data_IF_474320548717
#
_entry.id   IF_474320548717
#
_cell.length_a   1.000
_cell.length_b   1.000
_cell.length_c   1.000
_cell.angle_alpha   90.00
_cell.angle_beta   90.00
_cell.angle_gamma   90.00
#
_symmetry.space_group_name_H-M   'P 1'
#
loop_
_entity.id
_entity.type
_entity.pdbx_description
1 polymer ?
#
# COMPACT_ATOMS: atom_id res chain seq x y z
N UNK A 1 -18.38 -76.53 -35.85
CA UNK A 1 -19.59 -76.77 -35.05
C UNK A 1 -19.68 -75.08 -34.65
N UNK A 2 -20.88 -74.37 -34.04
CA UNK A 2 -22.08 -74.92 -34.68
C UNK A 2 -22.41 -73.83 -35.31
N UNK A 3 -23.74 -74.36 -36.44
CA UNK A 3 -24.39 -72.70 -37.47
C UNK A 3 -25.53 -73.06 -36.31
N UNK A 4 -26.51 -71.50 -36.31
CA UNK A 4 -28.27 -71.20 -36.69
C UNK A 4 -28.55 -70.51 -37.37
N UNK A 5 -28.77 -69.75 -38.39
CA UNK A 5 -30.05 -69.85 -38.59
C UNK A 5 -30.85 -68.60 -38.16
N UNK A 6 -31.27 -67.87 -40.02
CA UNK A 6 -32.64 -67.93 -40.17
C UNK A 6 -33.58 -66.64 -39.93
N UNK A 7 -34.28 -65.84 -40.36
CA UNK A 7 -34.34 -65.14 -41.52
C UNK A 7 -35.55 -64.07 -41.27
N UNK A 8 -35.44 -63.47 -42.52
CA UNK A 8 -36.70 -62.86 -43.40
C UNK A 8 -37.59 -61.87 -42.67
N UNK A 9 -37.62 -60.57 -43.70
CA UNK A 9 -39.18 -59.44 -43.47
C UNK A 9 -38.12 -58.69 -44.29
N UNK A 10 -38.76 -58.16 -45.36
CA UNK A 10 -39.04 -56.55 -45.88
C UNK A 10 -39.74 -55.66 -45.44
N UNK A 11 -39.30 -54.43 -45.29
CA UNK A 11 -40.16 -53.05 -45.87
C UNK A 11 -39.45 -52.35 -46.08
N UNK A 12 -39.63 -51.58 -47.20
CA UNK A 12 -39.29 -50.13 -47.33
C UNK A 12 -40.70 -49.15 -47.48
N UNK A 13 -39.82 -48.39 -46.46
CA UNK A 13 -40.73 -46.93 -46.42
C UNK A 13 -40.08 -46.28 -47.09
N UNK A 14 -39.83 -45.10 -47.69
CA UNK A 14 -39.56 -44.26 -48.19
C UNK A 14 -40.12 -43.24 -47.76
N UNK A 15 -39.91 -42.31 -46.41
CA UNK A 15 -39.84 -40.97 -45.95
C UNK A 15 -39.03 -40.08 -46.19
N UNK A 16 -39.34 -39.36 -47.35
CA UNK A 16 -38.32 -37.57 -47.72
C UNK A 16 -38.91 -36.95 -46.44
N UNK A 17 -37.89 -36.33 -45.90
CA UNK A 17 -37.71 -35.86 -44.92
C UNK A 17 -36.80 -34.49 -45.51
N UNK A 18 -37.24 -33.56 -45.77
CA UNK A 18 -36.51 -32.64 -46.88
C UNK A 18 -35.22 -31.67 -45.15
N UNK A 19 -34.40 -31.93 -45.99
CA UNK A 19 -33.07 -31.12 -45.19
C UNK A 19 -33.00 -30.01 -45.68
N UNK A 20 -33.54 -29.18 -44.77
CA UNK A 20 -33.59 -27.79 -44.79
C UNK A 20 -32.04 -27.12 -44.71
N UNK A 21 -31.12 -26.46 -45.22
CA UNK A 21 -29.71 -26.40 -44.68
C UNK A 21 -29.99 -25.39 -43.56
N UNK A 22 -29.59 -26.16 -42.68
CA UNK A 22 -29.33 -25.35 -40.91
C UNK A 22 -28.36 -24.39 -41.68
N UNK A 23 -28.44 -23.10 -41.43
CA UNK A 23 -27.61 -21.83 -41.48
C UNK A 23 -26.48 -22.35 -40.53
N UNK A 24 -25.36 -22.74 -40.60
CA UNK A 24 -24.11 -22.37 -39.62
C UNK A 24 -24.20 -21.38 -38.96
N UNK A 25 -24.10 -21.36 -37.55
CA UNK A 25 -24.07 -20.53 -36.63
C UNK A 25 -22.37 -20.62 -36.90
N UNK A 26 -22.67 -18.87 -37.03
CA UNK A 26 -21.15 -18.36 -37.14
C UNK A 26 -20.61 -18.37 -35.38
N UNK A 27 -19.55 -19.02 -35.34
CA UNK A 27 -18.51 -19.12 -34.24
C UNK A 27 -18.69 -17.61 -33.76
N UNK A 28 -19.61 -17.44 -32.38
CA UNK A 28 -19.41 -16.35 -31.78
C UNK A 28 -18.06 -15.67 -31.64
N UNK A 29 -17.70 -14.59 -31.34
CA UNK A 29 -16.51 -13.40 -31.50
C UNK A 29 -16.55 -14.45 -30.34
N UNK A 30 -15.34 -14.94 -30.26
CA UNK A 30 -14.45 -15.00 -28.72
C UNK A 30 -14.54 -13.87 -27.87
N UNK A 31 -15.59 -13.90 -26.56
CA UNK A 31 -15.74 -12.90 -25.63
C UNK A 31 -14.21 -12.57 -25.80
N UNK A 32 -13.83 -11.40 -26.04
CA UNK A 32 -12.75 -10.45 -25.43
C UNK A 32 -12.62 -10.53 -24.49
N UNK A 33 -11.63 -11.17 -23.77
CA UNK A 33 -11.09 -11.57 -21.80
C UNK A 33 -11.42 -10.24 -21.78
N UNK A 34 -11.52 -10.05 -20.35
CA UNK A 34 -11.79 -8.63 -20.04
C UNK A 34 -10.22 -8.59 -19.88
N UNK A 35 -9.63 -7.34 -20.06
CA UNK A 35 -7.96 -7.45 -19.79
C UNK A 35 -7.56 -7.61 -18.54
N UNK A 36 -6.40 -8.08 -18.69
CA UNK A 36 -5.97 -8.90 -17.35
C UNK A 36 -5.55 -8.15 -16.45
N UNK A 37 -5.76 -7.98 -15.10
CA UNK A 37 -5.46 -6.51 -14.43
C UNK A 37 -4.00 -6.82 -14.18
N UNK A 38 -3.33 -5.78 -14.22
CA UNK A 38 -1.93 -5.37 -14.11
C UNK A 38 -1.78 -4.91 -12.98
N UNK A 39 -0.45 -4.61 -12.05
CA UNK A 39 0.50 -4.34 -10.65
C UNK A 39 1.16 -3.08 -11.57
N UNK A 40 0.48 -1.85 -10.92
CA UNK A 40 1.60 -0.67 -11.55
C UNK A 40 2.46 -0.37 -10.40
N UNK A 41 3.51 -0.42 -10.40
CA UNK A 41 4.85 -0.20 -9.09
C UNK A 41 5.15 1.50 -9.99
N UNK A 42 5.38 2.29 -9.38
CA UNK A 42 5.43 3.35 -9.23
C UNK A 42 5.67 4.58 -8.37
N UNK A 43 5.34 5.79 -8.97
CA UNK A 43 5.67 6.84 -7.72
C UNK A 43 7.80 7.26 -7.78
N UNK A 44 7.93 7.64 -6.61
CA UNK A 44 9.24 8.32 -6.53
C UNK A 44 10.43 7.56 -7.29
N UNK A 45 10.44 6.59 -8.19
CA UNK A 45 10.72 5.80 -8.78
C UNK A 45 11.82 5.63 -10.09
N UNK A 46 13.09 5.38 -10.18
CA UNK A 46 13.47 5.76 -11.82
C UNK A 46 13.17 4.34 -12.57
N UNK A 47 13.19 3.44 -12.46
CA UNK A 47 12.08 2.38 -13.06
C UNK A 47 10.93 2.26 -13.30
N UNK A 48 9.78 2.75 -13.23
CA UNK A 48 8.29 2.53 -13.04
C UNK A 48 7.70 1.54 -14.09
N UNK A 49 6.86 -0.01 -13.75
CA UNK A 49 6.62 -0.65 -14.60
C UNK A 49 5.19 -1.42 -14.14
N UNK A 50 4.38 -1.95 -15.34
CA UNK A 50 3.63 -2.44 -14.99
C UNK A 50 3.30 -3.90 -15.48
N UNK A 51 3.68 -4.45 -14.25
CA UNK A 51 3.14 -6.42 -14.56
C UNK A 51 1.75 -6.75 -14.83
N UNK A 52 2.17 -7.98 -15.71
CA UNK A 52 1.64 -8.75 -15.67
C UNK A 52 1.46 -9.96 -14.70
N UNK A 53 0.69 -10.98 -14.18
CA UNK A 53 1.00 -12.50 -13.39
C UNK A 53 1.96 -12.88 -13.68
N UNK A 54 1.79 -13.07 -15.21
CA UNK A 54 2.90 -13.98 -16.08
C UNK A 54 4.59 -13.43 -15.65
N UNK A 55 4.21 -12.08 -15.56
CA UNK A 55 5.98 -11.20 -15.47
C UNK A 55 6.13 -11.30 -13.76
N UNK A 56 5.32 -11.35 -13.56
CA UNK A 56 5.36 -11.10 -11.49
C UNK A 56 5.90 -12.57 -11.14
N UNK A 57 5.38 -13.26 -11.56
CA UNK A 57 5.94 -14.96 -11.32
C UNK A 57 7.40 -15.24 -12.18
N UNK A 58 7.91 -14.40 -12.76
CA UNK A 58 9.11 -14.21 -13.12
C UNK A 58 10.56 -14.02 -12.50
N UNK A 59 9.56 -12.81 -11.45
CA UNK A 59 10.71 -12.05 -10.41
C UNK A 59 10.83 -13.50 -9.29
N UNK A 60 12.03 -13.31 -8.55
CA UNK A 60 12.42 -13.98 -7.77
C UNK A 60 11.28 -14.37 -6.45
N UNK A 61 11.10 -15.17 -6.71
CA UNK A 61 9.86 -15.56 -5.66
C UNK A 61 10.09 -16.51 -3.99
N UNK A 62 9.42 -15.78 -3.13
CA UNK A 62 9.35 -16.60 -1.53
C UNK A 62 8.37 -17.46 -1.45
N UNK A 63 8.35 -18.07 -0.39
CA UNK A 63 7.96 -19.05 -0.28
C UNK A 63 7.70 -19.34 1.36
N UNK A 64 6.69 -18.88 2.01
CA UNK A 64 6.23 -18.80 3.47
C UNK A 64 5.61 -19.24 4.04
N UNK A 65 5.46 -20.08 5.05
CA UNK A 65 4.10 -20.98 5.69
C UNK A 65 3.46 -19.52 6.45
N UNK A 66 2.21 -19.07 6.16
CA UNK A 66 1.99 -17.38 7.09
C UNK A 66 0.40 -18.44 7.72
N UNK A 67 0.34 -18.38 8.87
CA UNK A 67 -0.84 -18.03 9.68
C UNK A 67 -1.81 -16.68 8.94
N UNK A 68 -2.74 -16.84 8.60
CA UNK A 68 -4.09 -15.58 8.30
C UNK A 68 -5.19 -15.50 9.40
N UNK A 69 -4.80 -14.54 10.26
CA UNK A 69 -5.76 -14.35 11.67
C UNK A 69 -7.27 -14.64 10.72
N UNK A 70 -8.16 -14.62 12.05
CA UNK A 70 -9.62 -14.65 11.80
C UNK A 70 -10.26 -14.07 10.78
N UNK A 71 -11.09 -14.34 9.53
CA UNK A 71 -11.28 -13.45 8.91
C UNK A 71 -11.84 -14.36 7.43
N UNK A 72 -11.49 -14.75 6.28
CA UNK A 72 -12.41 -14.76 4.95
C UNK A 72 -11.62 -16.32 5.13
N UNK A 73 -10.21 -16.26 5.00
CA UNK A 73 -9.62 -17.95 5.00
C UNK A 73 -8.41 -18.12 5.85
N UNK A 74 -8.82 -18.39 7.29
CA UNK A 74 -8.55 -18.63 9.01
C UNK A 74 -6.89 -19.63 8.86
N UNK A 75 -5.69 -19.57 8.85
CA UNK A 75 -5.74 -20.77 9.15
C UNK A 75 -3.74 -20.67 8.37
N UNK A 76 -3.02 -21.62 8.74
CA UNK A 76 -2.12 -21.76 8.13
C UNK A 76 -1.79 -21.84 6.76
N UNK A 77 -1.22 -21.12 5.46
CA UNK A 77 -1.16 -20.91 4.03
C UNK A 77 0.03 -21.50 4.14
N UNK A 78 0.52 -22.01 2.10
CA UNK A 78 1.68 -22.01 2.03
C UNK A 78 1.79 -21.05 1.33
N UNK A 79 1.89 -19.47 0.92
CA UNK A 79 2.04 -18.21 0.23
C UNK A 79 2.79 -18.13 -0.68
N UNK A 80 3.21 -18.32 -1.88
CA UNK A 80 4.48 -17.74 -2.56
C UNK A 80 4.00 -17.04 -3.69
N UNK A 81 4.94 -16.18 -3.80
CA UNK A 81 4.73 -14.79 -4.17
C UNK A 81 6.61 -13.85 -4.15
N UNK A 82 6.10 -12.29 -4.71
CA UNK A 82 7.11 -11.63 -4.80
C UNK A 82 7.18 -10.99 -3.29
N UNK A 83 8.06 -10.35 -2.84
CA UNK A 83 8.59 -9.53 -1.35
C UNK A 83 8.40 -7.99 -2.03
N UNK A 84 7.30 -7.41 -1.27
CA UNK A 84 7.22 -6.05 -1.57
C UNK A 84 8.36 -5.21 -1.94
N UNK A 85 9.24 -5.27 -0.66
CA UNK A 85 10.54 -4.45 -0.77
C UNK A 85 11.44 -5.32 -2.34
N UNK A 86 11.77 -6.34 -3.14
CA UNK A 86 12.53 -6.81 -3.69
C UNK A 86 11.74 -6.04 -4.70
N UNK A 87 10.30 -6.01 -4.94
CA UNK A 87 9.39 -5.47 -6.56
C UNK A 87 9.98 -3.56 -5.53
N UNK A 88 10.39 -2.84 -4.48
CA UNK A 88 10.43 -1.50 -4.91
C UNK A 88 11.67 -1.60 -5.15
N UNK A 89 12.68 -1.92 -4.56
CA UNK A 89 14.44 -2.40 -5.10
C UNK A 89 14.62 -2.48 -6.40
N UNK A 90 13.69 -3.02 -7.31
CA UNK A 90 13.76 -3.50 -8.82
C UNK A 90 13.03 -2.16 -9.36
N UNK A 91 12.21 -1.18 -8.68
CA UNK A 91 11.88 -0.20 -9.29
C UNK A 91 12.48 0.93 -9.36
N UNK A 92 14.06 0.72 -8.62
CA UNK A 92 15.11 1.95 -8.32
C UNK A 92 14.30 3.05 -7.62
N UNK A 93 14.22 2.92 -6.36
CA UNK A 93 13.47 4.17 -5.52
C UNK A 93 14.54 5.63 -5.30
N UNK A 94 14.13 7.02 -5.80
CA UNK A 94 14.86 7.61 -5.90
C UNK A 94 15.24 9.01 -4.45
N UNK A 95 16.53 8.15 -4.14
CA UNK A 95 16.81 8.24 -3.14
C UNK A 95 17.98 9.60 -2.57
N UNK A 96 17.76 10.40 -1.76
CA UNK A 96 18.68 11.64 -1.28
C UNK A 96 19.95 10.84 -0.89
N UNK A 97 21.13 11.88 -1.47
CA UNK A 97 22.63 12.06 -0.85
C UNK A 97 22.46 11.78 0.48
N UNK A 98 22.15 11.08 1.48
CA UNK A 98 21.92 10.71 3.09
C UNK A 98 22.32 9.74 3.34
N UNK A 99 22.94 9.51 4.62
CA UNK A 99 23.19 8.46 5.57
C UNK A 99 21.80 7.40 5.63
N UNK A 100 21.90 6.35 5.54
CA UNK A 100 20.41 5.50 5.56
C UNK A 100 19.28 6.15 4.78
N UNK A 101 19.63 6.71 3.52
CA UNK A 101 18.63 7.38 2.86
C UNK A 101 17.57 6.18 2.19
N UNK A 102 17.34 4.34 2.38
CA UNK A 102 16.25 4.15 2.35
C UNK A 102 14.96 4.47 3.29
N UNK A 103 15.34 4.37 4.65
CA UNK A 103 14.92 5.02 5.81
C UNK A 103 13.62 6.23 5.51
N UNK A 104 13.87 6.95 4.46
CA UNK A 104 12.77 7.86 3.85
C UNK A 104 11.65 7.20 2.88
N UNK A 105 12.09 6.26 2.47
CA UNK A 105 11.03 5.34 1.57
C UNK A 105 9.21 5.16 2.30
N UNK A 106 8.87 5.28 1.55
CA UNK A 106 7.21 4.78 2.19
C UNK A 106 6.86 4.14 0.92
N UNK A 107 5.89 3.30 1.27
CA UNK A 107 5.39 2.11 0.16
C UNK A 107 3.86 2.42 0.34
N UNK A 108 2.91 2.83 -0.24
CA UNK A 108 1.81 2.19 -0.49
C UNK A 108 1.05 1.29 -1.40
N UNK A 109 0.18 -0.10 -0.99
CA UNK A 109 -0.05 -0.83 -1.90
C UNK A 109 -1.63 -0.66 -1.89
N UNK A 110 -2.34 -0.63 -2.79
CA UNK A 110 -3.78 -0.88 -3.57
C UNK A 110 -4.18 -1.89 -4.10
N UNK A 111 -5.50 -1.93 -3.33
CA UNK A 111 -6.17 -2.80 -4.03
C UNK A 111 -7.43 -2.38 -4.91
N UNK A 112 -7.42 -3.18 -6.09
CA UNK A 112 -8.81 -2.89 -7.00
C UNK A 112 -10.14 -2.08 -6.11
N UNK A 113 -10.17 -2.28 -4.97
CA UNK A 113 -11.56 -1.44 -4.08
C UNK A 113 -10.98 -0.09 -3.80
N UNK A 114 -10.24 0.14 -3.90
CA UNK A 114 -9.12 1.42 -3.18
C UNK A 114 -8.95 1.50 -2.10
N UNK A 115 -9.32 0.06 -1.45
CA UNK A 115 -8.14 -0.13 -0.09
C UNK A 115 -6.73 -0.36 0.02
N UNK A 116 -6.15 -0.11 0.46
CA UNK A 116 -4.80 -0.42 1.00
C UNK A 116 -4.02 0.00 2.38
N UNK A 117 -2.81 -0.12 2.10
CA UNK A 117 -1.91 -0.35 3.06
C UNK A 117 -0.66 0.50 2.97
N UNK A 118 0.68 1.40 3.88
CA UNK A 118 1.28 1.71 3.75
C UNK A 118 2.09 1.09 4.82
N UNK A 119 3.72 0.94 4.18
CA UNK A 119 4.87 0.38 4.56
C UNK A 119 6.19 1.49 4.72
N UNK A 120 6.81 1.88 5.50
CA UNK A 120 8.08 2.18 5.76
C UNK A 120 9.17 0.94 4.49
N UNK A 121 10.03 1.38 4.41
CA UNK A 121 10.82 0.56 3.08
C UNK A 121 11.60 -0.06 4.94
N UNK A 122 12.30 0.45 5.40
CA UNK A 122 13.04 0.30 6.82
C UNK A 122 12.51 -0.54 8.04
N UNK A 123 11.14 -0.96 7.75
CA UNK A 123 9.81 -1.77 8.25
C UNK A 123 10.22 -3.09 7.48
N UNK A 124 10.63 -2.74 6.28
CA UNK A 124 10.41 -4.44 5.61
C UNK A 124 12.05 -5.01 5.48
N UNK A 125 13.13 -3.92 5.74
CA UNK A 125 14.13 -4.08 5.08
C UNK A 125 14.70 -5.15 6.28
N UNK A 126 15.44 -6.47 5.83
CA UNK A 126 15.93 -7.22 6.55
C UNK A 126 17.03 -6.62 7.68
N UNK A 127 17.85 -6.04 7.43
CA UNK A 127 18.85 -4.77 8.41
C UNK A 127 18.21 -4.10 9.32
N UNK A 128 16.58 -3.94 9.20
CA UNK A 128 16.08 -3.03 10.05
C UNK A 128 14.77 -3.81 10.31
N UNK A 129 13.58 -3.83 10.45
CA UNK A 129 12.36 -3.87 10.78
C UNK A 129 12.03 -5.37 10.32
N UNK A 130 12.55 -5.88 9.56
CA UNK A 130 13.12 -7.72 9.03
C UNK A 130 11.15 -7.96 9.46
N UNK A 131 10.44 -7.31 9.35
CA UNK A 131 8.88 -7.58 8.52
C UNK A 131 7.97 -7.59 7.26
N UNK A 132 8.63 -8.81 6.77
CA UNK A 132 8.33 -8.52 5.18
C UNK A 132 6.39 -8.56 5.10
N UNK A 133 6.56 -8.38 3.96
CA UNK A 133 5.39 -8.30 3.29
C UNK A 133 5.03 -8.62 1.67
N UNK A 134 4.44 -9.40 1.21
CA UNK A 134 4.55 -10.73 0.18
C UNK A 134 3.52 -10.15 -0.92
N UNK A 135 3.89 -10.14 -1.81
CA UNK A 135 2.68 -10.38 -2.92
C UNK A 135 2.20 -11.10 -3.84
N UNK A 136 1.50 -11.98 -2.88
CA UNK A 136 0.92 -13.56 -3.13
C UNK A 136 0.42 -13.76 -4.59
N UNK A 137 1.13 -14.86 -5.45
CA UNK A 137 0.18 -14.98 -6.40
C UNK A 137 0.34 -16.03 -6.51
N UNK A 138 0.85 -17.86 -5.39
CA UNK A 138 0.02 -18.89 -5.49
C UNK A 138 -0.06 -19.23 -3.76
N UNK A 139 -1.33 -19.65 -3.52
CA UNK A 139 -1.93 -20.17 -2.45
C UNK A 139 -1.70 -21.91 -2.08
N UNK A 140 -1.11 -22.53 -1.53
CA UNK A 140 -1.20 -24.09 -1.36
C UNK A 140 -1.32 -24.68 -3.00
N UNK A 141 -0.37 -23.98 -3.68
CA UNK A 141 -0.01 -24.27 -5.07
C UNK A 141 -0.43 -23.97 -5.80
N UNK A 142 -1.93 -23.39 -5.24
CA UNK A 142 -2.73 -22.81 -6.30
C UNK A 142 -2.34 -21.88 -6.84
N UNK A 143 -2.46 -21.43 -8.11
CA UNK A 143 -2.07 -19.99 -8.88
C UNK A 143 -3.49 -19.14 -8.96
N UNK A 144 -3.26 -17.76 -8.05
CA UNK A 144 -4.29 -16.89 -8.20
C UNK A 144 -3.95 -16.47 -9.62
N UNK A 145 -5.80 -15.99 -10.08
CA UNK A 145 -6.03 -15.79 -11.49
C UNK A 145 -6.15 -14.97 -12.27
N UNK A 146 -6.52 -13.63 -11.22
CA UNK A 146 -6.95 -12.39 -11.34
C UNK A 146 -5.95 -11.10 -10.82
N UNK A 147 -5.21 -11.43 -9.48
CA UNK A 147 -4.32 -10.55 -9.23
C UNK A 147 -3.79 -10.79 -8.42
N UNK A 148 -2.89 -10.45 -7.98
CA UNK A 148 -2.04 -10.92 -6.08
C UNK A 148 -2.87 -10.15 -5.24
N UNK A 149 -2.25 -10.92 -4.26
CA UNK A 149 -2.76 -10.37 -2.98
C UNK A 149 -1.92 -9.67 -1.94
N UNK A 150 -1.31 -8.94 -1.39
CA UNK A 150 -0.85 -8.58 -0.31
C UNK A 150 -1.22 -9.24 1.34
N UNK A 151 0.03 -9.86 1.52
CA UNK A 151 0.18 -10.38 2.71
C UNK A 151 0.93 -10.29 3.75
N UNK A 152 0.98 -10.11 5.16
CA UNK A 152 2.05 -9.30 5.88
C UNK A 152 2.70 -10.54 7.28
N UNK A 153 3.61 -11.26 7.15
CA UNK A 153 3.26 -12.36 7.70
C UNK A 153 3.79 -11.55 9.05
N UNK A 154 3.45 -12.49 10.38
CA UNK A 154 3.26 -11.92 11.39
C UNK A 154 2.66 -11.02 12.41
N UNK A 155 2.21 -10.11 11.17
CA UNK A 155 0.46 -9.46 11.68
C UNK A 155 -0.20 -10.36 12.88
N UNK A 156 -0.76 -9.87 13.89
CA UNK A 156 -1.83 -9.94 14.81
C UNK A 156 -3.31 -10.22 13.94
N UNK A 157 -3.75 -9.36 12.79
CA UNK A 157 -4.96 -9.33 12.42
C UNK A 157 -4.16 -8.83 10.65
N UNK A 158 -5.63 -9.36 10.31
CA UNK A 158 -5.45 -9.25 8.30
C UNK A 158 -5.75 -8.05 8.12
N UNK A 159 -5.66 -6.47 9.10
CA UNK A 159 -5.86 -5.10 9.07
C UNK A 159 -5.18 -4.54 7.65
N UNK A 160 -3.91 -5.13 7.49
CA UNK A 160 -3.19 -5.01 6.11
C UNK A 160 -2.68 -5.46 5.56
N UNK A 161 -3.58 -6.32 5.54
CA UNK A 161 -3.96 -7.70 3.89
C UNK A 161 -4.39 -6.75 2.87
N UNK A 162 -4.35 -6.53 1.61
CA UNK A 162 -4.78 -5.84 0.46
C UNK A 162 -5.00 -7.28 -0.19
N UNK A 163 -6.53 -7.23 -0.91
CA UNK A 163 -7.08 -8.04 -2.30
C UNK A 163 -6.65 -7.38 -3.27
N UNK A 164 -6.33 -8.31 -4.29
CA UNK A 164 -6.58 -7.74 -5.65
C UNK A 164 -5.50 -6.65 -5.97
N UNK A 165 -4.14 -6.74 -5.86
CA UNK A 165 -3.82 -5.43 -5.75
C UNK A 165 -3.53 -5.07 -6.73
N UNK A 166 -3.55 -3.64 -7.60
CA UNK A 166 -3.31 -2.61 -8.38
C UNK A 166 -2.01 -1.90 -8.49
N UNK A 167 -1.85 -1.41 -7.44
CA UNK A 167 -1.00 -0.51 -7.59
C UNK A 167 0.09 -0.51 -5.93
N UNK A 168 1.27 0.01 -6.83
CA UNK A 168 2.31 -0.22 -5.64
C UNK A 168 2.77 1.36 -5.58
N UNK A 169 2.97 2.34 -4.88
CA UNK A 169 3.21 3.88 -4.86
C UNK A 169 4.44 4.06 -3.80
N UNK A 170 5.77 4.02 -4.68
CA UNK A 170 7.00 4.16 -3.86
C UNK A 170 7.04 5.85 -3.60
N UNK A 171 6.76 6.75 -2.21
CA UNK A 171 7.34 7.76 -1.73
C UNK A 171 8.47 7.77 -1.25
N UNK A 172 9.31 9.50 -1.48
CA UNK A 172 10.57 9.17 -0.56
C UNK A 172 10.56 10.56 -0.12
N UNK A 173 10.24 10.73 1.36
CA UNK A 173 10.50 12.20 1.78
C UNK A 173 11.52 12.50 2.74
N UNK A 174 11.95 13.89 2.21
CA UNK A 174 12.96 14.09 3.12
C UNK A 174 13.49 15.41 4.25
N UNK A 175 12.05 15.55 4.77
CA UNK A 175 11.59 17.08 5.77
C UNK A 175 13.00 17.42 6.31
N UNK A 176 13.55 18.59 6.07
CA UNK A 176 14.15 19.25 7.01
C UNK A 176 13.65 19.30 8.63
N UNK A 177 14.73 19.57 9.53
CA UNK A 177 14.44 19.80 11.03
C UNK A 177 13.46 21.14 11.07
N UNK A 178 12.51 21.28 11.73
CA UNK A 178 11.89 22.68 12.51
C UNK A 178 12.57 23.05 13.29
N UNK A 179 13.14 24.45 13.65
CA UNK A 179 13.41 25.01 15.40
C UNK A 179 12.97 24.21 16.36
N UNK A 180 13.21 23.71 17.46
CA UNK A 180 12.53 22.84 18.45
C UNK A 180 11.67 23.68 19.20
N UNK A 181 10.74 24.16 19.56
CA UNK A 181 10.34 25.79 20.60
C UNK A 181 10.84 25.92 21.49
N UNK A 182 11.70 25.22 21.97
CA UNK A 182 12.51 25.18 23.29
C UNK A 182 13.18 23.70 24.44
N UNK A 183 14.05 23.16 24.40
CA UNK A 183 14.47 21.66 24.66
C UNK A 183 13.20 20.78 24.96
N UNK A 184 13.50 19.12 24.82
CA UNK A 184 12.33 18.31 25.00
C UNK A 184 10.95 18.58 24.14
N UNK A 185 10.46 19.58 23.29
CA UNK A 185 9.48 19.23 22.72
C UNK A 185 9.89 18.16 21.13
N UNK A 186 8.44 17.96 20.86
CA UNK A 186 8.31 17.61 19.89
C UNK A 186 7.35 18.17 18.74
N UNK A 187 7.46 18.63 17.64
CA UNK A 187 6.39 19.38 16.89
C UNK A 187 5.79 18.13 15.78
N UNK A 188 4.33 17.90 15.85
CA UNK A 188 3.34 17.20 14.89
C UNK A 188 3.34 17.30 13.68
N UNK A 189 3.12 17.44 12.98
CA UNK A 189 2.85 17.65 11.49
C UNK A 189 1.58 16.91 10.83
N UNK A 190 0.72 17.56 10.51
CA UNK A 190 -0.11 16.40 8.96
C UNK A 190 -0.74 17.52 8.04
N UNK A 191 0.28 16.80 7.29
CA UNK A 191 0.08 18.16 5.46
C UNK A 191 0.34 19.49 6.22
N UNK A 192 -0.20 20.13 5.44
CA UNK A 192 -0.16 21.80 6.21
C UNK A 192 -0.69 22.44 7.30
N UNK A 193 -1.12 21.16 8.39
CA UNK A 193 -1.46 21.57 9.84
C UNK A 193 -0.53 21.57 10.50
N UNK A 194 0.42 21.98 10.81
CA UNK A 194 1.09 22.13 12.34
C UNK A 194 0.14 21.87 13.57
N UNK A 195 -0.09 20.38 13.76
CA UNK A 195 -0.58 20.47 15.29
C UNK A 195 0.25 20.64 16.39
N UNK A 196 -0.28 21.26 17.48
CA UNK A 196 0.02 22.37 18.83
C UNK A 196 1.48 21.76 19.23
N UNK A 197 2.57 22.39 19.76
CA UNK A 197 3.69 21.76 20.11
C UNK A 197 3.80 21.15 21.32
N UNK A 198 4.00 19.63 21.40
CA UNK A 198 4.20 18.58 22.82
C UNK A 198 5.71 19.31 23.65
N UNK A 199 5.20 20.37 24.38
CA UNK A 199 6.34 20.28 25.62
C UNK A 199 5.89 19.32 26.81
N UNK A 200 4.94 20.23 27.48
CA UNK A 200 4.24 19.63 28.79
C UNK A 200 3.84 18.28 28.93
N UNK A 201 3.23 17.86 27.74
CA UNK A 201 1.76 17.03 27.62
C UNK A 201 2.66 15.38 27.32
N UNK A 202 3.99 15.33 26.50
CA UNK A 202 4.83 14.61 26.30
C UNK A 202 5.08 13.28 27.76
N UNK A 203 5.17 14.50 28.93
CA UNK A 203 5.73 13.80 30.11
C UNK A 203 4.46 13.16 30.65
N UNK A 204 3.16 13.88 30.40
CA UNK A 204 1.86 13.82 30.90
C UNK A 204 1.09 12.21 30.21
N UNK A 205 1.84 12.03 28.78
CA UNK A 205 1.36 10.81 28.74
C UNK A 205 1.42 9.61 29.01
N UNK A 206 0.54 8.57 28.68
CA UNK A 206 0.84 7.26 29.71
C UNK A 206 1.97 6.84 29.26
N UNK A 207 3.36 6.55 29.82
CA UNK A 207 4.71 5.56 29.72
C UNK A 207 4.68 4.19 29.46
N UNK A 208 5.33 3.77 28.87
CA UNK A 208 6.38 2.49 28.39
C UNK A 208 7.35 2.64 28.85
N UNK A 209 7.62 1.29 29.45
CA UNK A 209 9.35 0.52 29.17
C UNK A 209 9.51 -0.91 28.56
N UNK A 210 10.33 -0.04 27.91
CA UNK A 210 10.76 -1.11 26.95
C UNK A 210 12.00 -1.44 27.13
N UNK A 211 12.93 -2.94 27.18
CA UNK A 211 14.43 -3.07 27.01
C UNK A 211 14.45 -3.95 25.72
N UNK A 212 14.99 -2.71 24.81
CA UNK A 212 15.42 -2.90 23.26
C UNK A 212 16.65 -3.27 23.14
N UNK A 213 17.02 -4.23 22.17
CA UNK A 213 18.42 -4.58 21.87
C UNK A 213 18.14 -4.74 20.10
N UNK A 214 19.44 -4.09 19.85
CA UNK A 214 19.80 -3.91 18.28
C UNK A 214 21.22 -3.83 18.14
N UNK A 215 21.80 -3.95 16.85
CA UNK A 215 23.19 -3.69 16.37
C UNK A 215 23.42 -2.15 16.01
N UNK A 216 24.44 -2.18 16.54
CA UNK A 216 25.00 -0.56 16.01
C UNK A 216 26.64 -1.08 15.53
N UNK A 217 27.01 0.31 15.17
CA UNK A 217 28.68 0.54 14.32
C UNK A 217 29.74 -0.24 15.21
N UNK A 218 29.18 -0.82 17.05
CA UNK A 218 29.94 -0.59 17.61
C UNK A 218 30.26 -2.53 18.21
N UNK A 219 28.78 -2.90 17.45
CA UNK A 219 28.75 -4.34 18.00
C UNK A 219 26.98 -3.82 18.58
N UNK A 220 26.67 -5.42 18.96
CA UNK A 220 25.19 -5.32 19.88
C UNK A 220 25.09 -3.96 20.99
N UNK A 221 23.90 -3.82 21.05
CA UNK A 221 23.29 -2.63 21.99
C UNK A 221 22.02 -3.09 22.58
N UNK A 222 21.93 -2.81 23.77
CA UNK A 222 21.18 -2.65 24.57
C UNK A 222 20.89 -1.82 25.63
N UNK A 223 19.40 -1.33 25.98
CA UNK A 223 19.13 -0.08 26.49
C UNK A 223 17.73 -0.19 27.09
N UNK A 224 17.40 0.11 28.38
CA UNK A 224 15.83 0.78 28.74
C UNK A 224 15.59 1.77 28.07
N UNK A 225 14.47 1.90 27.60
CA UNK A 225 13.83 2.77 26.90
C UNK A 225 12.64 3.48 27.71
N UNK A 226 12.38 4.51 27.93
CA UNK A 226 10.73 4.93 28.22
C UNK A 226 10.23 6.31 27.97
N UNK A 227 8.96 6.29 27.44
CA UNK A 227 8.53 7.36 26.98
C UNK A 227 6.76 7.22 26.74
N UNK A 228 5.73 7.69 25.94
CA UNK A 228 4.59 7.20 25.57
C UNK A 228 4.86 6.81 24.25
N UNK A 229 4.32 5.40 23.74
CA UNK A 229 4.06 4.79 22.55
C UNK A 229 3.35 6.40 21.42
N UNK A 230 4.08 5.92 20.01
CA UNK A 230 3.90 6.87 18.93
C UNK A 230 2.64 7.03 18.83
N UNK A 231 1.84 5.62 18.40
CA UNK A 231 0.16 6.24 18.25
C UNK A 231 -0.16 6.90 19.72
N UNK A 232 0.26 6.64 21.08
CA UNK A 232 -0.60 7.65 21.86
C UNK A 232 -0.38 9.27 21.68
N UNK A 233 1.12 9.60 21.10
CA UNK A 233 1.58 10.87 21.06
C UNK A 233 0.67 11.20 19.66
N UNK A 234 0.54 10.40 18.44
CA UNK A 234 -0.32 11.03 17.58
C UNK A 234 -1.64 11.23 18.03
N UNK A 235 -2.21 10.42 19.05
CA UNK A 235 -3.92 10.16 19.24
C UNK A 235 -3.70 11.53 20.12
N UNK A 236 -3.33 12.07 21.25
CA UNK A 236 -2.98 13.29 21.75
C UNK A 236 -3.20 15.00 20.98
N UNK A 237 -2.26 14.24 19.75
CA UNK A 237 -2.37 15.13 18.43
C UNK A 237 -3.57 15.50 17.58
N UNK A 238 -4.55 14.69 18.12
CA UNK A 238 -5.86 15.01 17.41
C UNK A 238 -5.87 13.94 16.17
N UNK A 239 -4.95 12.94 16.04
CA UNK A 239 -3.97 12.18 14.94
C UNK A 239 -5.07 10.89 15.15
N UNK A 240 -6.03 10.18 14.27
CA UNK A 240 -6.00 8.85 14.75
C UNK A 240 -5.56 8.13 13.29
N UNK A 241 -4.42 7.40 13.42
CA UNK A 241 -3.80 6.55 12.33
C UNK A 241 -4.84 6.15 11.43
N UNK A 242 -4.39 5.42 10.10
CA UNK A 242 -5.29 4.85 9.33
C UNK A 242 -4.14 3.35 8.68
N UNK A 243 -4.18 2.49 7.69
CA UNK A 243 -3.61 1.66 7.12
C UNK A 243 -2.84 2.02 6.60
N UNK A 244 -2.80 3.53 5.87
CA UNK A 244 -2.02 4.33 4.87
C UNK A 244 -1.47 5.35 5.43
N UNK A 245 -1.42 5.43 6.70
CA UNK A 245 -0.56 6.49 7.45
C UNK A 245 1.04 5.96 7.69
N UNK A 246 1.75 6.65 6.98
CA UNK A 246 3.13 6.77 7.65
C UNK A 246 3.38 7.67 9.01
N UNK A 247 4.64 7.83 9.49
CA UNK A 247 4.97 9.16 10.24
C UNK A 247 6.68 9.00 9.88
N UNK A 248 7.41 10.29 9.12
CA UNK A 248 8.68 10.09 9.33
C UNK A 248 8.98 10.92 10.75
N UNK A 249 10.20 10.16 11.77
CA UNK A 249 10.67 11.22 12.71
C UNK A 249 11.98 11.86 12.22
N UNK A 250 12.00 13.59 12.44
CA UNK A 250 13.00 14.32 12.32
C UNK A 250 13.58 14.67 13.68
N UNK A 251 15.44 13.75 13.60
CA UNK A 251 16.03 14.33 14.33
C UNK A 251 16.47 15.69 14.42
N UNK A 252 16.96 16.62 15.21
CA UNK A 252 17.30 18.07 15.09
C UNK A 252 18.64 18.15 13.74
N UNK A 253 19.36 17.00 13.51
CA UNK A 253 20.52 17.03 12.50
C UNK A 253 20.15 16.57 11.47
N UNK A 254 18.89 17.04 10.71
CA UNK A 254 18.22 16.18 9.71
C UNK A 254 18.57 15.08 9.44
N UNK A 255 18.63 13.69 10.33
CA UNK A 255 18.67 13.00 10.58
C UNK A 255 17.07 12.01 10.08
N UNK A 256 16.49 10.94 9.52
CA UNK A 256 14.99 10.49 9.36
C UNK A 256 15.03 9.48 8.91
N UNK A 257 14.47 8.71 9.89
CA UNK A 257 13.19 7.48 9.63
C UNK A 257 12.19 7.46 9.47
N UNK A 258 10.97 6.55 8.73
CA UNK A 258 10.03 6.62 8.55
C UNK A 258 9.37 5.50 8.80
N UNK A 259 8.49 5.41 9.85
CA UNK A 259 7.80 4.22 10.71
C UNK A 259 6.36 4.05 10.00
N UNK A 260 5.66 3.42 10.72
CA UNK A 260 3.92 2.84 10.10
C UNK A 260 3.66 2.70 11.16
N UNK A 261 2.62 3.34 11.86
CA UNK A 261 1.52 2.99 12.83
C UNK A 261 1.05 1.79 13.28
N UNK A 262 0.92 1.51 12.45
CA UNK A 262 0.12 -0.36 11.80
C UNK A 262 1.52 -1.26 12.08
N UNK A 263 2.91 -0.85 11.79
CA UNK A 263 3.89 -2.24 12.73
C UNK A 263 3.72 -2.41 14.17
N UNK A 264 2.86 -1.47 14.48
CA UNK A 264 3.25 -1.46 16.28
C UNK A 264 1.71 -2.02 16.69
N UNK A 265 0.24 -1.25 16.05
CA UNK A 265 -1.11 -1.74 15.94
C UNK A 265 -0.90 -2.83 15.91
N UNK A 266 -1.06 -3.34 14.86
CA UNK A 266 -1.18 -4.79 13.94
C UNK A 266 -0.07 -5.68 14.40
N UNK A 267 1.09 -5.33 13.54
CA UNK A 267 2.59 -5.77 13.64
C UNK A 267 2.91 -6.77 14.60
N UNK A 268 2.48 -5.91 16.10
CA UNK A 268 3.47 -6.21 17.07
C UNK A 268 4.64 -5.88 17.52
N UNK A 269 4.90 -4.58 16.74
CA UNK A 269 6.19 -4.20 17.09
C UNK A 269 6.22 -2.84 17.49
N UNK A 270 6.42 -2.55 18.88
CA UNK A 270 6.10 -1.20 19.86
C UNK A 270 7.18 -0.27 19.22
N UNK A 271 6.40 0.90 18.70
CA UNK A 271 7.23 1.90 18.14
C UNK A 271 6.65 3.53 19.62
N UNK A 272 7.98 3.77 20.03
CA UNK A 272 8.27 4.29 21.06
C UNK A 272 8.61 5.90 20.74
N UNK A 273 8.16 6.68 21.44
CA UNK A 273 9.00 7.81 21.81
C UNK A 273 9.78 7.94 23.29
N UNK A 274 10.65 7.51 23.19
CA UNK A 274 11.32 7.65 24.44
C UNK A 274 11.85 9.30 24.98
N UNK A 275 11.38 9.58 25.99
CA UNK A 275 12.00 10.46 26.91
C UNK A 275 12.79 10.14 27.68
N UNK A 276 13.12 8.66 27.99
CA UNK A 276 14.63 8.62 29.15
C UNK A 276 15.38 7.26 28.16
N UNK A 277 16.67 7.40 28.73
CA UNK A 277 17.70 5.79 28.20
C UNK A 277 17.85 5.48 29.82
N UNK A 278 18.10 4.25 29.91
CA UNK A 278 18.67 4.17 30.89
C UNK A 278 18.73 4.27 32.44
N UNK A 279 17.16 5.01 32.39
CA UNK A 279 16.66 5.89 33.71
C UNK A 279 17.06 7.16 33.59
N UNK A 280 18.00 8.07 32.95
CA UNK A 280 18.57 9.16 32.43
C UNK A 280 17.54 9.63 31.39
N UNK A 281 16.94 11.29 31.65
CA UNK A 281 16.09 12.02 30.77
C UNK A 281 16.74 12.88 29.42
N UNK A 282 16.63 11.98 28.32
CA UNK A 282 16.59 12.35 27.07
C UNK A 282 16.41 13.84 27.16
N UNK A 283 17.23 15.02 26.40
CA UNK A 283 17.11 16.40 25.92
C UNK A 283 16.36 16.75 24.84
N UNK A 284 16.27 15.73 24.35
CA UNK A 284 15.15 15.44 23.01
C UNK A 284 14.61 14.40 23.40
N UNK A 285 13.45 13.77 22.31
CA UNK A 285 12.72 12.98 22.54
C UNK A 285 13.44 11.93 21.62
N UNK A 286 13.72 10.47 21.54
CA UNK A 286 14.25 9.24 20.42
C UNK A 286 13.12 8.23 19.83
N UNK A 287 12.99 8.96 18.77
CA UNK A 287 12.14 7.46 18.01
C UNK A 287 12.75 6.09 18.18
N UNK A 288 12.00 4.77 18.96
CA UNK A 288 12.70 3.86 18.93
C UNK A 288 11.41 2.58 18.21
N UNK A 289 12.31 1.82 17.92
CA UNK A 289 11.73 0.89 16.54
C UNK A 289 11.96 -0.54 17.32
N UNK A 290 11.52 -1.17 18.40
CA UNK A 290 11.23 -1.93 19.29
C UNK A 290 11.05 -3.61 18.06
N UNK A 291 12.25 -4.24 18.01
CA UNK A 291 12.54 -5.66 17.28
C UNK A 291 13.36 -5.51 16.17
N UNK A 292 13.95 -4.00 15.83
CA UNK A 292 14.76 -4.12 15.08
C UNK A 292 16.09 -4.77 14.85
N UNK A 293 16.55 -5.55 13.98
CA UNK A 293 17.96 -5.64 13.66
C UNK A 293 18.80 -4.69 13.98
N UNK A 294 19.02 -3.19 13.58
CA UNK A 294 19.82 -2.42 13.59
C UNK A 294 19.05 -1.02 13.86
N UNK A 295 19.82 -0.33 15.26
CA UNK A 295 19.42 1.34 15.71
C UNK A 295 19.27 2.54 14.65
N UNK A 296 18.70 1.43 12.99
CA UNK A 296 19.03 2.61 11.99
C UNK A 296 17.73 3.67 12.28
N UNK A 297 16.52 2.91 12.64
CA UNK A 297 15.28 3.69 12.47
C UNK A 297 15.23 4.63 13.96
N UNK A 298 15.87 4.17 14.80
CA UNK A 298 16.42 5.14 15.72
C UNK A 298 16.58 6.63 16.05
N UNK A 299 15.58 7.32 15.57
CA UNK A 299 16.19 8.55 15.14
C UNK A 299 16.65 9.40 16.76
N UNK A 300 17.83 9.80 16.94
CA UNK A 300 17.79 10.67 18.49
C UNK A 300 17.28 12.31 17.80
N UNK A 301 17.45 12.65 19.08
CA UNK A 301 16.74 14.45 19.14
C UNK A 301 15.54 14.42 18.27
N UNK A 302 14.66 13.68 17.97
CA UNK A 302 13.32 14.25 17.51
C UNK A 302 12.88 15.32 18.12
N UNK A 303 12.82 15.95 16.60
CA UNK A 303 12.19 17.57 16.66
C UNK A 303 10.86 17.76 15.79
N UNK A 304 10.99 16.96 15.04
CA UNK A 304 9.18 16.71 14.42
C UNK A 304 8.92 15.21 14.21
N UNK A 305 7.57 15.01 14.39
CA UNK A 305 6.97 14.03 13.24
C UNK A 305 6.01 13.88 12.27
N UNK A 306 7.14 14.11 10.68
CA UNK A 306 5.97 14.32 9.73
C UNK A 306 4.98 13.17 9.62
N UNK A 307 3.59 13.33 9.69
CA UNK A 307 2.52 12.54 9.19
C UNK A 307 2.29 12.64 8.19
N UNK A 308 2.39 11.64 7.26
CA UNK A 308 1.66 11.70 6.00
C UNK A 308 0.67 10.82 5.86
N UNK A 309 -0.36 10.41 4.46
CA UNK A 309 -1.21 9.58 4.06
C UNK A 309 -0.97 9.53 2.57
N UNK A 310 -0.59 8.52 2.25
CA UNK A 310 -0.15 8.17 1.04
C UNK A 310 -2.50 7.97 0.33
N UNK A 311 -2.47 9.20 -0.75
CA UNK A 311 -3.53 9.52 -1.33
C UNK A 311 -3.78 7.65 -1.79
N UNK A 312 -5.46 7.50 -1.43
CA UNK A 312 -6.24 6.52 -2.33
C UNK A 312 -6.23 6.71 -3.60
N UNK A 313 -5.71 6.17 -5.07
CA UNK A 313 -5.64 6.59 -6.22
C UNK A 313 -7.10 7.10 -6.82
N UNK A 314 -7.37 8.25 -7.58
CA UNK A 314 -8.37 9.14 -7.85
C UNK A 314 -9.22 8.11 -8.65
N UNK A 315 -10.57 7.71 -8.34
CA UNK A 315 -11.16 7.04 -9.36
C UNK A 315 -11.18 8.34 -10.53
N UNK A 316 -10.61 7.43 -11.59
CA UNK A 316 -10.84 8.17 -13.11
C UNK A 316 -12.47 7.92 -12.97
N UNK A 317 -12.91 8.55 -13.17
CA UNK A 317 -14.57 8.95 -13.47
C UNK A 317 -13.81 9.20 -14.89
N UNK A 318 -14.06 7.86 -15.82
CA UNK A 318 -14.15 8.28 -17.51
C UNK A 318 -15.17 9.15 -17.57
N UNK A 319 -13.85 10.41 -17.92
CA UNK A 319 -14.24 11.69 -18.40
C UNK A 319 -15.10 11.23 -19.81
N UNK A 320 -16.58 11.39 -20.15
CA UNK A 320 -17.10 11.41 -20.83
C UNK A 320 -16.60 12.90 -21.92
N UNK A 321 -15.84 12.04 -23.34
CA UNK A 321 -14.78 13.02 -24.13
C UNK A 321 -16.09 14.05 -24.42
N UNK A 322 -15.61 14.96 -23.87
CA UNK A 322 -16.64 16.43 -24.60
C UNK A 322 -15.83 16.50 -26.03
N UNK A 323 -15.90 16.05 -27.28
CA UNK A 323 -16.55 16.13 -28.38
C UNK A 323 -16.95 17.32 -28.41
N UNK A 324 -16.27 19.01 -27.60
CA UNK A 324 -16.82 20.24 -28.24
C UNK A 324 -15.76 20.49 -29.86
N UNK A 325 -16.21 19.77 -31.13
CA UNK A 325 -16.04 20.68 -32.16
C UNK A 325 -16.82 22.06 -31.96
N UNK A 326 -16.02 23.17 -31.49
CA UNK A 326 -16.53 24.78 -31.81
C UNK A 326 -14.90 25.45 -32.11
N UNK A 327 -15.18 25.46 -33.58
CA UNK A 327 -14.36 26.33 -34.71
C UNK A 327 -14.38 28.04 -33.59
N UNK A 328 -13.46 28.69 -33.49
CA UNK A 328 -13.23 29.16 -32.78
C UNK A 328 -13.13 30.74 -34.00
N UNK A 329 -13.65 31.09 -34.29
CA UNK A 329 -13.79 32.47 -35.37
C UNK A 329 -13.41 33.70 -34.46
N UNK A 330 -12.42 34.04 -34.39
CA UNK A 330 -11.03 35.65 -34.22
C UNK A 330 -12.11 37.09 -34.72
N UNK A 331 -13.13 37.72 -34.00
CA UNK A 331 -12.78 38.86 -34.58
C UNK A 331 -12.22 39.88 -32.87
N UNK A 332 -12.05 40.77 -33.53
CA UNK A 332 -11.42 41.88 -33.09
C UNK A 332 -12.22 42.59 -32.57
N UNK A 333 -11.85 43.33 -31.07
CA UNK A 333 -11.84 44.85 -30.32
C UNK A 333 -13.14 45.22 -29.80
N UNK A 334 -13.40 45.51 -28.89
CA UNK A 334 -14.62 47.18 -28.49
C UNK A 334 -15.41 46.81 -27.22
N UNK A 335 -14.63 47.39 -26.30
CA UNK A 335 -15.94 47.98 -25.49
C UNK A 335 -16.40 47.10 -24.42
N UNK A 336 -16.65 47.71 -23.04
CA UNK A 336 -17.28 47.64 -21.69
C UNK A 336 -18.39 47.37 -21.57
N UNK A 337 -19.59 45.98 -20.91
CA UNK A 337 -20.81 46.27 -20.75
C UNK A 337 -21.45 45.41 -20.04
N UNK A 338 -22.00 45.07 -18.82
CA UNK A 338 -22.63 44.22 -18.17
C UNK A 338 -23.12 42.90 -19.29
N UNK A 339 -23.16 41.68 -19.06
CA UNK A 339 -24.18 40.51 -19.03
C UNK A 339 -24.17 39.47 -18.21
N UNK A 340 -25.23 39.98 -17.36
CA UNK A 340 -25.85 38.32 -16.39
C UNK A 340 -26.04 37.09 -17.31
N UNK A 341 -25.07 36.48 -17.53
CA UNK A 341 -25.89 34.82 -18.12
C UNK A 341 -25.86 34.22 -16.96
N UNK A 342 -27.47 33.65 -17.05
CA UNK A 342 -28.19 32.36 -16.58
C UNK A 342 -27.24 31.45 -16.55
N UNK A 343 -27.06 30.40 -15.51
CA UNK A 343 -26.47 29.69 -15.96
C UNK A 343 -27.45 27.99 -15.57
N UNK A 344 -27.80 27.62 -16.43
CA UNK A 344 -28.43 26.35 -17.10
C UNK A 344 -27.77 25.37 -16.33
N UNK A 345 -29.22 24.82 -15.74
CA UNK A 345 -28.32 23.68 -14.80
C UNK A 345 -27.92 22.75 -15.38
N UNK A 346 -27.13 21.73 -14.98
CA UNK A 346 -26.70 20.54 -15.35
C UNK A 346 -27.59 19.73 -15.83
N UNK A 347 -27.84 19.07 -17.17
CA UNK A 347 -28.91 18.23 -17.52
C UNK A 347 -28.01 16.47 -16.84
N UNK A 348 -28.86 15.71 -15.78
CA UNK A 348 -29.06 14.53 -15.19
C UNK A 348 -28.62 13.74 -16.41
N UNK A 349 -27.55 13.15 -15.94
CA UNK A 349 -27.35 11.36 -16.79
C UNK A 349 -28.35 10.54 -16.49
N UNK A 350 -28.31 9.50 -17.25
CA UNK A 350 -29.36 8.55 -17.33
C UNK A 350 -28.80 7.55 -16.48
N UNK A 351 -29.65 7.07 -15.50
CA UNK A 351 -28.90 5.80 -14.21
C UNK A 351 -28.70 4.87 -15.01
N UNK A 352 -27.83 4.25 -14.92
CA UNK A 352 -27.14 2.57 -15.52
C UNK A 352 -27.69 1.90 -14.63
N UNK A 353 -29.12 1.20 -15.77
CA UNK A 353 -30.12 0.36 -15.34
C UNK A 353 -28.99 -0.70 -14.75
N UNK A 354 -29.57 -1.73 -13.56
CA UNK A 354 -29.13 -2.84 -13.16
C UNK A 354 -29.93 -3.92 -14.43
N UNK A 355 -28.58 -4.42 -14.70
CA UNK A 355 -29.02 -6.32 -15.08
C UNK A 355 -27.99 -7.10 -14.58
#
# INVERSE_FOLDING_TARGET
MWRRALGWGAALTLAALIAGPSAGAGAAPHARGLPASRLVVGGAVGAPHSYSLAQLRRLPQTTLNTYQPPGTRPGTHLEQGVSLEDLVDISQPKLPGAKNALLRVTVAVTGRSGLGSSFALGELDPSFGNHPALLVLRQDGASLKDAPELLVPGDHTAGRFVRHVTRVTVAVDSPGPSAPPSPGAVTVHEGSRTTVPYRSRLAELPSQTLTVSFGGPTGAQQHTESGPALNTVLAAGGISPRAVTWVAAVGSDGYVATVTPEESLIGGRPLLLSTHEDGAALSQPRLVADGDVKGGRYVSDVVDLMVGRIPPPRRLIPTCARDAGATVNVAHAGSLTNLVRSASRPRSCPRAGRS
#
